data_IF_904674568561
#
_entry.id   IF_904674568561
#
_cell.length_a   1.000
_cell.length_b   1.000
_cell.length_c   1.000
_cell.angle_alpha   90.00
_cell.angle_beta   90.00
_cell.angle_gamma   90.00
#
_symmetry.space_group_name_H-M   'P 1'
#
loop_
_entity.id
_entity.type
_entity.pdbx_description
1 polymer ?
#
# COMPACT_ATOMS: atom_id res chain seq x y z
N UNK A 1 -3.49 -29.92 8.58
CA UNK A 1 -1.72 -29.41 8.93
C UNK A 1 -2.69 -28.18 9.62
N UNK A 2 -1.63 -27.15 10.58
CA UNK A 2 -1.96 -25.86 11.08
C UNK A 2 -1.36 -24.80 10.33
N UNK A 3 -2.52 -24.00 10.00
CA UNK A 3 -1.96 -22.85 8.64
C UNK A 3 -0.82 -21.94 9.13
N UNK A 4 0.15 -22.40 10.37
CA UNK A 4 1.25 -21.54 10.59
C UNK A 4 1.88 -22.48 11.25
N UNK A 5 1.91 -24.07 10.66
CA UNK A 5 2.78 -24.88 11.05
C UNK A 5 4.93 -24.57 10.89
N UNK A 6 4.82 -24.96 12.29
CA UNK A 6 6.12 -24.55 12.74
C UNK A 6 6.99 -23.01 13.39
N UNK A 7 5.00 -22.24 13.06
CA UNK A 7 5.56 -20.94 14.10
C UNK A 7 4.82 -21.12 15.47
N UNK A 8 5.80 -19.86 16.40
CA UNK A 8 5.32 -19.96 17.97
C UNK A 8 5.41 -18.84 18.32
N UNK A 9 4.36 -18.30 19.64
CA UNK A 9 5.16 -16.96 19.71
C UNK A 9 4.99 -15.70 19.21
N UNK A 10 6.23 -14.96 19.15
CA UNK A 10 6.37 -13.77 18.44
C UNK A 10 6.33 -13.82 16.94
N UNK A 11 6.57 -14.77 16.85
CA UNK A 11 6.37 -15.21 14.80
C UNK A 11 5.26 -15.87 14.34
N UNK A 12 4.14 -16.32 15.73
CA UNK A 12 2.95 -16.85 15.43
C UNK A 12 2.19 -15.24 15.35
N UNK A 13 2.44 -14.55 16.75
CA UNK A 13 1.69 -13.15 16.35
C UNK A 13 2.27 -12.47 15.22
N UNK A 14 2.78 -12.45 14.51
CA UNK A 14 3.79 -11.73 13.66
C UNK A 14 3.10 -11.34 12.41
N UNK A 15 3.01 -12.94 11.82
CA UNK A 15 1.72 -13.74 10.75
C UNK A 15 0.42 -13.80 10.72
N UNK A 16 0.34 -13.61 12.56
CA UNK A 16 -1.40 -13.63 12.63
C UNK A 16 -1.76 -12.26 12.32
N UNK A 17 -1.06 -11.15 12.65
CA UNK A 17 -1.14 -9.32 12.80
C UNK A 17 -1.03 -9.13 10.98
N UNK A 18 -0.32 -10.06 10.63
CA UNK A 18 -0.20 -9.63 9.12
C UNK A 18 -1.46 -10.09 8.00
N UNK A 19 -2.05 -11.15 8.74
CA UNK A 19 -3.20 -12.33 8.46
C UNK A 19 -2.35 -13.58 6.85
N UNK A 20 -1.43 -13.35 7.28
CA UNK A 20 -0.34 -14.49 6.35
C UNK A 20 0.14 -15.38 6.43
N UNK A 21 -0.40 -16.83 5.94
CA UNK A 21 -0.02 -18.12 6.07
C UNK A 21 0.86 -19.07 5.52
N UNK A 22 1.37 -20.34 6.15
CA UNK A 22 2.20 -20.59 5.06
C UNK A 22 1.96 -21.39 3.99
N UNK A 23 2.79 -20.95 2.90
CA UNK A 23 2.25 -21.92 1.38
C UNK A 23 1.97 -20.50 0.71
N UNK A 24 1.78 -18.73 1.65
CA UNK A 24 1.52 -17.46 1.10
C UNK A 24 2.78 -17.03 0.08
N UNK A 25 3.01 -16.10 -1.09
CA UNK A 25 3.56 -15.64 -1.89
C UNK A 25 3.73 -14.30 -0.59
N UNK A 26 5.17 -14.26 -0.12
CA UNK A 26 5.67 -12.77 0.67
C UNK A 26 6.87 -12.02 0.27
N UNK A 27 6.46 -10.98 0.22
CA UNK A 27 7.25 -10.27 0.34
C UNK A 27 8.26 -9.19 1.54
N UNK A 28 9.36 -8.92 2.00
CA UNK A 28 9.72 -8.62 3.13
C UNK A 28 11.26 -7.66 3.24
N UNK A 29 10.76 -6.89 3.42
CA UNK A 29 12.04 -5.93 3.01
C UNK A 29 12.51 -5.32 4.43
N UNK A 30 14.32 -5.40 4.54
CA UNK A 30 14.70 -5.53 5.89
C UNK A 30 15.57 -3.99 5.29
N UNK A 31 16.85 -4.42 5.26
CA UNK A 31 18.17 -4.03 4.05
C UNK A 31 18.17 -4.38 2.59
N UNK A 32 17.73 -5.44 2.37
CA UNK A 32 17.02 -6.16 1.06
C UNK A 32 16.39 -6.45 0.95
N UNK A 33 15.43 -6.48 0.10
CA UNK A 33 13.73 -7.21 -0.33
C UNK A 33 13.95 -8.46 -0.51
N UNK A 34 13.38 -9.43 -0.13
CA UNK A 34 13.26 -10.54 -0.47
C UNK A 34 11.65 -10.94 -0.62
N UNK A 35 11.26 -11.97 -1.55
CA UNK A 35 10.59 -12.29 -2.41
C UNK A 35 10.34 -13.85 -2.85
N UNK A 36 9.04 -14.73 -1.83
CA UNK A 36 8.90 -15.93 -2.25
C UNK A 36 8.10 -16.69 -1.05
N UNK A 37 7.59 -17.45 -0.94
CA UNK A 37 6.89 -18.34 -0.47
C UNK A 37 7.07 -18.42 1.08
N UNK A 38 6.21 -18.03 1.83
CA UNK A 38 6.63 -18.70 3.78
C UNK A 38 6.42 -20.36 3.61
N UNK A 39 7.53 -20.43 3.90
CA UNK A 39 8.12 -21.84 4.32
C UNK A 39 7.48 -22.17 5.86
N UNK A 40 6.81 -23.46 6.48
CA UNK A 40 6.64 -24.11 7.63
C UNK A 40 8.34 -24.22 7.58
N UNK A 41 8.28 -23.64 9.59
CA UNK A 41 9.25 -23.98 9.97
C UNK A 41 9.11 -24.85 11.22
N UNK A 42 10.52 -25.60 12.03
CA UNK A 42 11.11 -26.77 12.85
C UNK A 42 10.46 -25.83 14.02
N UNK A 43 9.43 -27.03 14.58
CA UNK A 43 8.81 -26.09 16.07
C UNK A 43 9.92 -26.36 16.97
N UNK A 44 11.07 -26.82 17.11
CA UNK A 44 11.55 -26.47 17.76
C UNK A 44 12.79 -25.59 17.55
N UNK A 45 12.73 -24.51 16.50
CA UNK A 45 13.14 -23.58 16.00
C UNK A 45 12.83 -22.24 17.18
N UNK A 46 13.70 -20.55 17.21
CA UNK A 46 13.23 -19.78 17.56
C UNK A 46 12.08 -19.35 17.01
N UNK A 47 11.58 -18.68 18.03
CA UNK A 47 10.34 -17.47 17.60
C UNK A 47 10.18 -15.95 16.64
N UNK A 48 11.49 -15.80 16.43
CA UNK A 48 12.04 -14.31 16.26
C UNK A 48 12.15 -14.21 14.14
N UNK A 49 12.30 -15.20 14.15
CA UNK A 49 12.21 -15.31 12.57
C UNK A 49 11.31 -16.04 11.79
N UNK A 50 10.92 -15.56 10.64
CA UNK A 50 10.48 -16.29 9.65
C UNK A 50 11.29 -16.94 8.68
N UNK A 51 10.57 -17.99 7.50
CA UNK A 51 11.76 -18.45 6.74
C UNK A 51 10.81 -18.39 5.31
N UNK A 52 11.43 -17.94 4.30
CA UNK A 52 11.21 -17.18 2.52
C UNK A 52 11.91 -18.15 2.21
N UNK A 53 11.55 -19.13 1.36
CA UNK A 53 11.94 -19.85 0.03
C UNK A 53 11.79 -18.90 -1.56
N UNK A 54 13.22 -18.13 -1.57
CA UNK A 54 13.17 -17.59 -2.88
C UNK A 54 13.01 -17.89 -4.34
N UNK A 55 12.33 -17.82 -5.36
CA UNK A 55 12.67 -18.22 -6.65
C UNK A 55 13.75 -19.05 -7.14
N UNK A 56 14.99 -18.87 -6.41
CA UNK A 56 15.83 -19.29 -6.18
C UNK A 56 16.00 -20.90 -5.98
N UNK A 57 15.17 -21.09 -5.07
CA UNK A 57 14.81 -22.72 -4.23
C UNK A 57 15.66 -22.33 -2.88
N UNK A 58 16.14 -21.58 -2.81
CA UNK A 58 16.96 -21.02 -1.46
C UNK A 58 15.86 -20.95 -0.07
N UNK A 59 16.45 -21.13 0.85
CA UNK A 59 15.53 -20.84 1.98
C UNK A 59 16.29 -19.59 3.18
N UNK A 60 15.32 -18.58 3.24
CA UNK A 60 16.15 -17.38 3.64
C UNK A 60 15.34 -17.33 5.47
N UNK A 61 16.06 -17.37 5.97
CA UNK A 61 15.83 -17.12 7.56
C UNK A 61 15.71 -15.61 8.02
N UNK A 62 14.35 -14.56 7.78
CA UNK A 62 14.33 -13.20 8.51
C UNK A 62 13.53 -12.94 10.20
N UNK A 63 14.66 -12.46 10.27
CA UNK A 63 14.46 -11.92 11.81
C UNK A 63 13.41 -11.07 11.42
N UNK A 64 12.47 -10.87 12.67
CA UNK A 64 11.33 -10.73 12.10
C UNK A 64 11.29 -9.21 12.91
N UNK A 65 11.95 -8.85 13.70
CA UNK A 65 12.33 -7.47 14.58
C UNK A 65 13.23 -6.26 13.44
N UNK A 66 13.70 -6.93 12.60
CA UNK A 66 14.60 -6.23 11.23
C UNK A 66 13.68 -5.97 10.19
N UNK A 67 12.66 -7.03 9.85
CA UNK A 67 11.47 -6.42 8.89
C UNK A 67 11.02 -4.94 8.92
N UNK A 68 11.50 -4.09 7.89
CA UNK A 68 11.04 -2.79 8.29
C UNK A 68 9.53 -3.24 8.26
N UNK A 69 8.70 -2.68 8.95
CA UNK A 69 7.41 -2.62 9.79
C UNK A 69 6.63 -2.03 8.37
N UNK A 70 5.87 -2.03 7.55
CA UNK A 70 5.23 -1.54 6.74
C UNK A 70 4.64 -0.29 7.64
N UNK A 71 5.15 1.27 6.58
CA UNK A 71 4.83 2.01 7.07
C UNK A 71 3.38 1.62 6.37
N UNK A 72 2.24 0.98 6.83
CA UNK A 72 1.05 1.62 6.50
C UNK A 72 0.70 2.59 6.67
N UNK A 73 0.47 3.63 5.47
CA UNK A 73 0.16 5.20 5.51
C UNK A 73 -0.63 5.19 6.32
N UNK A 74 -0.13 6.23 8.00
CA UNK A 74 -0.94 6.84 8.75
C UNK A 74 -1.99 6.85 8.52
N UNK A 75 -2.99 6.43 9.18
CA UNK A 75 -4.97 7.37 9.00
C UNK A 75 -4.49 8.72 8.84
N UNK A 76 -3.62 9.49 10.06
CA UNK A 76 -3.40 10.85 9.64
C UNK A 76 -3.05 11.23 8.38
N UNK A 77 -2.27 10.78 7.49
CA UNK A 77 -1.29 10.77 6.42
C UNK A 77 -2.78 10.50 5.11
N UNK A 78 -3.39 9.56 5.27
CA UNK A 78 -4.53 9.59 4.37
C UNK A 78 -5.92 10.23 4.34
N UNK A 79 -6.10 10.90 5.95
CA UNK A 79 -6.80 11.95 5.95
C UNK A 79 -6.32 13.42 5.86
N UNK A 80 -5.03 13.56 5.96
CA UNK A 80 -4.56 14.68 5.63
C UNK A 80 -4.80 14.91 3.72
N UNK A 81 -4.80 13.73 3.29
CA UNK A 81 -4.79 13.49 1.37
C UNK A 81 -6.41 13.87 0.94
N UNK A 82 -7.11 13.44 2.27
CA UNK A 82 -8.26 13.84 2.03
C UNK A 82 -8.72 15.26 1.96
N UNK A 83 -8.35 15.87 3.03
CA UNK A 83 -8.15 17.38 2.92
C UNK A 83 -7.96 18.09 2.33
N UNK A 84 -6.85 18.03 1.70
CA UNK A 84 -6.28 18.42 0.76
C UNK A 84 -6.93 18.32 -0.85
N UNK A 85 -7.72 16.77 -0.76
CA UNK A 85 -8.58 16.75 -1.84
C UNK A 85 -10.04 17.52 -2.00
N UNK A 86 -10.43 17.60 -0.67
CA UNK A 86 -11.74 18.79 -0.24
C UNK A 86 -11.55 20.52 -0.48
N UNK A 87 -9.89 20.33 -0.58
CA UNK A 87 -10.10 21.71 -0.59
C UNK A 87 -9.47 22.20 -1.96
N UNK A 88 -9.24 21.18 -2.88
CA UNK A 88 -9.04 21.54 -4.49
C UNK A 88 -10.66 21.29 -4.94
N UNK A 89 -11.26 20.79 -4.36
CA UNK A 89 -12.62 20.46 -5.03
C UNK A 89 -12.86 21.73 -4.74
N UNK A 90 -13.34 22.43 -3.52
CA UNK A 90 -13.92 23.41 -3.07
C UNK A 90 -13.21 25.06 -3.70
N UNK A 91 -11.53 24.65 -4.13
CA UNK A 91 -11.03 25.83 -5.12
C UNK A 91 -11.71 25.46 -6.80
N UNK A 92 -11.82 25.16 -7.06
CA UNK A 92 -12.22 24.16 -8.61
C UNK A 92 -13.91 24.65 -8.75
N UNK A 93 -14.63 24.48 -7.75
CA UNK A 93 -16.10 25.01 -7.81
C UNK A 93 -15.92 26.70 -7.80
N UNK A 94 -15.08 27.06 -6.73
CA UNK A 94 -15.16 28.92 -6.36
C UNK A 94 -14.48 29.03 -8.19
N UNK A 95 -13.88 28.80 -8.39
CA UNK A 95 -13.12 29.28 -9.66
C UNK A 95 -14.02 29.19 -10.66
N UNK A 96 -14.69 27.98 -10.99
CA UNK A 96 -15.87 27.66 -12.26
C UNK A 96 -16.87 28.75 -11.65
N UNK A 97 -17.48 28.96 -10.55
CA UNK A 97 -18.53 29.88 -10.28
C UNK A 97 -18.40 31.06 -10.92
N UNK A 98 -16.77 31.45 -10.64
CA UNK A 98 -16.39 32.88 -10.85
C UNK A 98 -16.17 33.34 -12.22
N UNK A 99 -15.69 32.19 -13.33
CA UNK A 99 -15.39 32.08 -14.58
C UNK A 99 -16.73 32.35 -15.29
N UNK A 100 -17.59 31.58 -14.85
CA UNK A 100 -19.35 31.60 -15.43
C UNK A 100 -20.21 33.27 -15.38
N UNK A 101 -19.72 34.12 -14.33
CA UNK A 101 -20.09 35.42 -13.62
C UNK A 101 -19.07 36.19 -14.45
N UNK A 102 -18.01 35.94 -14.85
CA UNK A 102 -17.10 37.02 -15.51
C UNK A 102 -17.05 37.48 -17.12
N UNK A 103 -17.68 38.17 -17.33
CA UNK A 103 -17.65 38.99 -18.49
C UNK A 103 -16.28 39.41 -19.66
N UNK A 104 -15.64 39.84 -18.57
CA UNK A 104 -13.94 40.01 -19.04
C UNK A 104 -13.13 39.10 -19.71
N UNK A 105 -12.64 39.38 -21.07
CA UNK A 105 -11.83 38.05 -21.64
C UNK A 105 -10.55 37.62 -20.81
N UNK A 106 -9.69 38.65 -20.35
CA UNK A 106 -8.69 38.34 -19.69
C UNK A 106 -8.56 37.75 -18.38
N UNK A 107 -10.00 37.73 -17.44
CA UNK A 107 -10.55 37.36 -16.30
C UNK A 107 -10.56 35.83 -16.55
N UNK A 108 -11.55 35.27 -17.50
CA UNK A 108 -11.90 34.41 -18.15
C UNK A 108 -11.03 33.64 -18.49
N UNK A 109 -9.56 34.27 -19.20
CA UNK A 109 -8.61 33.09 -19.61
C UNK A 109 -7.77 32.72 -17.98
N UNK A 110 -7.74 33.86 -17.38
CA UNK A 110 -7.12 33.16 -15.78
C UNK A 110 -7.63 32.81 -15.21
N UNK A 111 -8.92 32.62 -14.80
CA UNK A 111 -9.74 31.80 -14.17
C UNK A 111 -9.84 30.15 -14.90
N UNK A 112 -9.79 30.23 -15.79
CA UNK A 112 -10.19 29.09 -16.64
C UNK A 112 -8.56 28.44 -16.31
N UNK A 113 -7.04 28.92 -16.44
CA UNK A 113 -6.17 28.43 -15.92
C UNK A 113 -5.72 27.75 -14.47
N UNK A 114 -6.68 28.57 -13.43
CA UNK A 114 -6.64 28.31 -12.07
C UNK A 114 -7.68 26.87 -11.90
N UNK A 115 -8.58 26.86 -12.67
CA UNK A 115 -9.22 25.26 -12.50
C UNK A 115 -8.75 24.27 -13.15
N UNK A 116 -8.33 25.02 -14.12
CA UNK A 116 -7.27 23.39 -14.77
C UNK A 116 -6.03 23.13 -13.76
N UNK A 117 -5.34 23.98 -12.91
CA UNK A 117 -4.20 23.67 -12.25
C UNK A 117 -4.85 23.22 -10.93
N UNK A 118 -6.03 23.14 -10.63
CA UNK A 118 -6.33 22.86 -9.47
C UNK A 118 -6.53 21.03 -9.65
N UNK A 119 -7.54 20.75 -10.70
CA UNK A 119 -7.68 19.71 -11.30
C UNK A 119 -7.00 18.85 -11.69
N UNK A 120 -5.10 19.70 -11.90
CA UNK A 120 -4.42 18.47 -11.75
C UNK A 120 -3.64 18.25 -10.70
N UNK A 121 -3.75 19.30 -9.10
CA UNK A 121 -3.70 19.18 -8.36
C UNK A 121 -4.61 17.89 -7.55
N UNK A 122 -5.70 18.01 -7.69
CA UNK A 122 -6.90 16.66 -7.40
C UNK A 122 -6.27 15.75 -7.65
N UNK A 123 -5.86 15.31 -9.26
CA UNK A 123 -5.86 14.11 -9.89
C UNK A 123 -4.53 14.20 -9.08
N UNK A 124 -3.43 14.07 -8.79
CA UNK A 124 -2.06 13.75 -8.36
C UNK A 124 -2.46 13.67 -6.61
N UNK A 125 -3.42 14.19 -5.94
CA UNK A 125 -3.87 13.97 -4.91
C UNK A 125 -4.64 12.70 -4.40
N UNK A 126 -5.34 12.17 -5.74
CA UNK A 126 -6.15 11.19 -5.95
C UNK A 126 -5.36 9.96 -6.04
N UNK A 127 -4.12 10.38 -6.89
CA UNK A 127 -3.29 8.75 -7.69
C UNK A 127 -2.65 8.83 -6.28
N UNK A 128 -2.03 9.82 -5.23
CA UNK A 128 -1.38 9.27 -4.39
C UNK A 128 -1.87 8.58 -3.43
N UNK A 129 -3.42 9.10 -2.67
CA UNK A 129 -3.88 8.19 -1.95
C UNK A 129 -4.28 7.05 -2.59
N UNK A 130 -5.26 6.84 -4.04
CA UNK A 130 -4.69 5.83 -4.08
C UNK A 130 -3.26 4.83 -4.14
N UNK A 131 -2.44 5.28 -4.48
CA UNK A 131 -1.55 4.36 -4.55
C UNK A 131 -0.94 4.24 -2.97
N UNK A 132 -0.78 5.30 -1.78
CA UNK A 132 -0.89 5.19 -0.24
C UNK A 132 -2.01 3.85 -0.15
N UNK A 133 -3.31 3.80 -0.29
CA UNK A 133 -4.48 2.97 0.35
C UNK A 133 -4.23 1.46 -0.71
N UNK A 134 -3.59 1.53 -1.75
CA UNK A 134 -3.35 0.42 -3.06
C UNK A 134 -2.32 -0.12 -2.76
N UNK A 135 -1.23 0.47 -2.47
CA UNK A 135 0.48 0.07 -2.51
C UNK A 135 0.47 -1.17 -1.22
N UNK A 136 -0.59 -0.39 -0.52
CA UNK A 136 -1.13 -1.88 0.43
C UNK A 136 -1.53 -3.34 0.24
N UNK A 137 -2.29 -3.11 -1.21
CA UNK A 137 -2.84 -4.25 -1.92
C UNK A 137 -2.09 -4.71 -3.11
N UNK A 138 -1.27 -4.15 -3.56
CA UNK A 138 -0.56 -4.22 -4.69
C UNK A 138 0.56 -5.95 -4.86
N UNK A 139 0.25 -5.99 -3.09
CA UNK A 139 1.06 -7.46 -2.48
C UNK A 139 -0.05 -8.22 -2.10
N UNK A 140 -1.62 -8.22 -2.09
CA UNK A 140 -2.45 -8.82 -2.19
C UNK A 140 -3.23 -9.75 -3.48
N UNK A 141 -3.66 -8.60 -4.26
CA UNK A 141 -3.72 -8.56 -5.72
C UNK A 141 -3.25 -9.48 -6.71
N UNK A 142 -1.73 -9.54 -6.96
CA UNK A 142 -1.74 -10.64 -8.11
C UNK A 142 -1.83 -12.09 -7.99
N UNK A 143 -1.84 -12.61 -6.71
CA UNK A 143 -2.21 -13.72 -6.07
C UNK A 143 -3.66 -14.43 -6.29
N UNK A 144 -4.60 -13.54 -6.33
CA UNK A 144 -6.09 -13.87 -6.44
C UNK A 144 -6.24 -14.38 -7.75
N UNK A 145 -5.56 -14.03 -8.63
CA UNK A 145 -5.74 -13.68 -10.26
C UNK A 145 -5.07 -15.06 -11.09
N UNK A 146 -4.63 -16.17 -10.28
CA UNK A 146 -3.36 -16.84 -11.03
C UNK A 146 -3.94 -18.28 -10.84
N UNK A 147 -5.22 -18.57 -9.61
CA UNK A 147 -6.11 -20.08 -9.57
C UNK A 147 -7.35 -20.08 -9.90
N UNK A 148 -7.55 -19.77 -11.16
CA UNK A 148 -8.79 -19.81 -12.17
C UNK A 148 -8.27 -20.17 -13.62
N UNK A 149 -7.08 -21.57 -14.03
CA UNK A 149 -7.31 -21.96 -15.32
C UNK A 149 -6.68 -23.18 -15.09
N UNK A 150 -7.48 -24.28 -15.38
CA UNK A 150 -7.50 -25.69 -15.72
C UNK A 150 -7.99 -26.35 -14.64
#
# INVERSE_FOLDING_TARGET
MSEYSGYKGDSLAFLQNYKVKVGDSIKVTEDLTYTGILMPRYEHGDDKHIVIKLKSGYNVGIEIQKIKKRIAANPDELEALKIGMDMELESVEFYQTALEKSEDNLQKAFLRRLVEEEKEHLQLLQNTHSYLKNSGDWFLWEEKALLNGG
#
